data_IF_654661922455
#
_entry.id   IF_654661922455
#
_cell.length_a   1.000
_cell.length_b   1.000
_cell.length_c   1.000
_cell.angle_alpha   90.00
_cell.angle_beta   90.00
_cell.angle_gamma   90.00
#
_symmetry.space_group_name_H-M   'P 1'
#
loop_
_entity.id
_entity.type
_entity.pdbx_description
1 polymer ?
#
# COMPACT_ATOMS: atom_id res chain seq x y z
N UNK A 1 39.15 -33.18 -20.48
CA UNK A 1 39.09 -32.04 -19.11
C UNK A 1 38.35 -32.73 -18.31
N UNK A 2 36.97 -33.30 -18.52
CA UNK A 2 36.16 -33.75 -17.80
C UNK A 2 36.53 -34.86 -16.76
N UNK A 3 36.80 -36.33 -17.16
CA UNK A 3 37.55 -36.92 -16.40
C UNK A 3 38.54 -36.77 -15.34
N UNK A 4 39.73 -35.49 -15.58
CA UNK A 4 40.46 -35.14 -14.63
C UNK A 4 40.01 -34.53 -13.31
N UNK A 5 38.65 -33.79 -13.60
CA UNK A 5 37.84 -33.25 -12.48
C UNK A 5 37.36 -33.87 -11.75
N UNK A 6 36.92 -35.16 -12.42
CA UNK A 6 36.18 -36.16 -11.51
C UNK A 6 37.15 -37.14 -10.49
N UNK A 7 38.43 -36.80 -10.98
CA UNK A 7 39.33 -37.75 -10.28
C UNK A 7 40.11 -37.01 -8.91
N UNK A 8 39.99 -35.50 -9.39
CA UNK A 8 40.37 -34.39 -8.04
C UNK A 8 38.85 -34.26 -7.43
N UNK A 9 38.13 -34.67 -7.62
CA UNK A 9 36.69 -34.51 -6.66
C UNK A 9 36.70 -35.56 -5.87
N UNK A 10 36.96 -36.71 -6.17
CA UNK A 10 37.10 -38.21 -5.48
C UNK A 10 38.40 -38.25 -4.39
N UNK A 11 39.54 -37.55 -5.05
CA UNK A 11 40.52 -37.55 -4.49
C UNK A 11 40.95 -36.81 -3.17
N UNK A 12 40.20 -35.55 -3.06
CA UNK A 12 39.98 -35.16 -2.15
C UNK A 12 38.72 -34.79 -0.93
N UNK A 13 38.49 -35.09 0.06
CA UNK A 13 37.71 -34.67 0.50
C UNK A 13 36.68 -33.39 0.42
N UNK A 14 37.84 -32.06 0.86
CA UNK A 14 37.59 -30.68 1.04
C UNK A 14 36.83 -30.45 -0.48
N UNK A 15 37.59 -31.08 -1.89
CA UNK A 15 36.75 -30.83 -2.85
C UNK A 15 35.04 -31.00 -3.09
N UNK A 16 34.66 -32.52 -2.08
CA UNK A 16 33.35 -32.80 -2.87
C UNK A 16 32.39 -32.08 -2.16
N UNK A 17 33.05 -31.72 -0.85
CA UNK A 17 32.16 -30.69 0.23
C UNK A 17 32.26 -28.96 -0.50
N UNK A 18 33.27 -28.26 -1.45
CA UNK A 18 33.04 -27.08 -1.78
C UNK A 18 32.33 -27.54 -2.90
N UNK A 19 31.88 -27.97 -3.78
CA UNK A 19 30.74 -28.61 -4.51
C UNK A 19 29.41 -28.73 -4.03
N UNK A 20 29.18 -29.34 -3.06
CA UNK A 20 27.92 -29.74 -2.16
C UNK A 20 27.59 -28.07 -2.44
N UNK A 21 28.95 -27.45 -0.89
CA UNK A 21 28.28 -25.84 -0.58
C UNK A 21 28.04 -25.06 -1.54
N UNK A 22 28.46 -24.75 -2.75
CA UNK A 22 27.90 -24.01 -4.33
C UNK A 22 26.98 -24.16 -4.30
N UNK A 23 26.40 -25.72 -4.56
CA UNK A 23 25.13 -26.32 -5.23
C UNK A 23 23.81 -25.78 -4.26
N UNK A 24 24.38 -25.65 -3.01
CA UNK A 24 23.36 -25.70 -1.60
C UNK A 24 22.80 -24.11 -2.12
N UNK A 25 23.87 -23.24 -2.30
CA UNK A 25 24.10 -22.20 -2.55
C UNK A 25 23.24 -21.49 -3.53
N UNK A 26 23.33 -22.04 -4.48
CA UNK A 26 22.63 -22.26 -6.17
C UNK A 26 21.55 -21.92 -5.54
N UNK A 27 20.83 -23.28 -5.53
CA UNK A 27 19.74 -23.32 -4.93
C UNK A 27 18.86 -22.58 -4.21
N UNK A 28 19.55 -22.47 -2.88
CA UNK A 28 18.82 -21.35 -1.91
C UNK A 28 18.69 -19.90 -2.74
N UNK A 29 19.61 -19.41 -3.38
CA UNK A 29 19.62 -17.87 -4.45
C UNK A 29 18.50 -18.11 -4.94
N UNK A 30 18.51 -19.66 -5.68
CA UNK A 30 17.49 -19.16 -6.83
C UNK A 30 15.96 -19.96 -6.53
N UNK A 31 15.83 -20.51 -5.64
CA UNK A 31 14.66 -19.77 -4.92
C UNK A 31 14.22 -18.90 -3.86
N UNK A 32 15.46 -17.87 -3.60
CA UNK A 32 15.07 -16.98 -3.06
C UNK A 32 14.40 -15.61 -4.20
N UNK A 33 15.03 -15.59 -5.31
CA UNK A 33 14.65 -14.76 -6.41
C UNK A 33 13.11 -15.23 -6.87
N UNK A 34 13.06 -16.38 -6.87
CA UNK A 34 11.53 -17.21 -7.02
C UNK A 34 10.31 -16.64 -5.78
N UNK A 35 11.06 -16.60 -4.04
CA UNK A 35 10.03 -15.84 -3.21
C UNK A 35 9.66 -14.59 -2.88
N UNK A 36 10.85 -13.39 -3.82
CA UNK A 36 10.78 -12.25 -3.48
C UNK A 36 9.32 -11.23 -4.06
N UNK A 37 9.18 -11.57 -5.65
CA UNK A 37 8.33 -11.23 -6.39
C UNK A 37 6.82 -11.62 -6.06
N UNK A 38 6.73 -12.84 -4.92
CA UNK A 38 5.26 -13.26 -4.52
C UNK A 38 5.21 -12.70 -2.88
N UNK A 39 5.91 -12.01 -2.54
CA UNK A 39 6.24 -11.85 -0.87
C UNK A 39 5.76 -10.27 -1.26
N UNK A 40 6.93 -9.83 -2.39
CA UNK A 40 6.41 -7.86 -2.13
C UNK A 40 5.19 -7.88 -2.73
N UNK A 41 4.32 -8.92 -4.24
CA UNK A 41 2.80 -8.74 -3.46
C UNK A 41 2.46 -9.02 -3.01
N UNK A 42 2.08 -9.47 -2.29
CA UNK A 42 1.25 -10.47 -1.19
C UNK A 42 1.33 -8.79 -0.06
N UNK A 43 2.66 -8.27 0.30
CA UNK A 43 3.22 -6.79 1.12
C UNK A 43 2.02 -5.87 0.49
N UNK A 44 2.61 -5.37 -0.73
CA UNK A 44 1.85 -4.27 -1.58
C UNK A 44 0.64 -4.87 -1.17
N UNK A 45 -0.21 -5.82 -1.54
CA UNK A 45 -1.57 -5.80 -1.23
C UNK A 45 -2.07 -5.78 0.39
N UNK A 46 -1.24 -6.01 1.24
CA UNK A 46 -1.81 -6.34 2.59
C UNK A 46 -1.41 -4.81 2.88
N UNK A 47 -0.40 -3.76 2.23
CA UNK A 47 -0.11 -2.52 3.07
C UNK A 47 -1.89 -1.31 2.11
N UNK A 48 -2.02 -2.15 0.73
CA UNK A 48 -2.98 -0.79 0.53
C UNK A 48 -3.79 -1.80 1.06
N UNK A 49 -4.77 -2.80 1.69
CA UNK A 49 -5.62 -2.94 2.60
C UNK A 49 -5.57 -2.11 3.75
N UNK A 50 -4.27 -2.29 4.38
CA UNK A 50 -4.40 -1.61 5.82
C UNK A 50 -4.84 -0.25 5.90
N UNK A 51 -3.92 0.17 4.33
CA UNK A 51 -4.31 1.67 4.32
C UNK A 51 -5.91 2.35 3.87
N UNK A 52 -6.63 1.27 3.25
CA UNK A 52 -7.85 1.77 2.56
C UNK A 52 -8.47 1.27 3.84
N UNK A 53 -8.76 0.90 4.95
CA UNK A 53 -9.07 0.29 6.23
C UNK A 53 -9.36 1.64 7.30
N UNK A 54 -7.89 2.18 7.23
CA UNK A 54 -7.37 3.49 7.66
C UNK A 54 -8.37 4.84 7.10
N UNK A 55 -8.25 4.82 6.26
CA UNK A 55 -9.20 6.09 5.27
C UNK A 55 -10.82 5.72 5.80
N UNK A 56 -10.99 4.70 5.88
CA UNK A 56 -12.37 4.42 5.82
C UNK A 56 -12.54 4.69 7.51
N UNK A 57 -12.10 4.23 8.24
CA UNK A 57 -11.96 4.73 9.57
C UNK A 57 -12.04 6.25 9.76
N UNK A 58 -11.09 6.85 9.50
CA UNK A 58 -11.50 8.09 9.26
C UNK A 58 -12.41 8.99 9.46
N UNK A 59 -12.91 8.65 7.79
CA UNK A 59 -13.86 8.91 7.08
C UNK A 59 -15.48 8.65 8.38
N UNK A 60 -15.34 7.50 8.82
CA UNK A 60 -15.95 7.30 9.94
C UNK A 60 -16.46 7.84 11.29
N UNK A 61 -15.08 7.75 11.32
CA UNK A 61 -15.15 8.92 12.74
C UNK A 61 -15.13 10.71 12.39
N UNK A 62 -14.50 11.15 11.35
CA UNK A 62 -15.05 12.53 11.22
C UNK A 62 -16.65 12.40 10.64
N UNK A 63 -17.40 11.65 10.25
CA UNK A 63 -18.85 11.61 10.57
C UNK A 63 -19.87 11.49 11.95
N UNK A 64 -19.03 10.81 12.33
CA UNK A 64 -19.68 10.03 13.92
C UNK A 64 -19.35 11.11 14.89
N UNK A 65 -17.99 11.73 14.84
CA UNK A 65 -17.40 12.44 16.24
C UNK A 65 -17.25 13.42 16.15
N UNK A 66 -17.06 14.47 14.94
CA UNK A 66 -16.77 15.44 14.51
C UNK A 66 -18.53 15.99 13.74
N UNK A 67 -18.85 15.47 12.74
CA UNK A 67 -20.04 16.09 12.53
C UNK A 67 -20.87 16.08 13.02
N UNK A 68 -21.30 15.27 13.90
CA UNK A 68 -22.38 14.77 14.79
C UNK A 68 -22.63 15.75 16.01
N UNK A 69 -21.60 15.56 16.35
CA UNK A 69 -20.75 17.22 17.57
C UNK A 69 -21.20 18.60 17.11
N UNK A 70 -21.36 19.04 15.95
CA UNK A 70 -21.09 20.40 15.31
C UNK A 70 -22.13 20.66 15.21
N UNK A 71 -23.10 19.64 14.97
CA UNK A 71 -24.39 19.58 14.15
C UNK A 71 -25.63 20.35 15.45
N UNK A 72 -25.06 19.97 16.54
CA UNK A 72 -25.48 20.33 18.12
C UNK A 72 -25.25 22.02 18.24
N UNK A 73 -24.13 22.40 18.09
CA UNK A 73 -23.95 23.46 18.03
C UNK A 73 -24.59 24.14 16.90
N UNK A 74 -25.28 23.96 15.72
CA UNK A 74 -26.08 24.99 14.55
C UNK A 74 -24.70 24.74 13.48
N UNK A 75 -23.27 24.11 13.63
CA UNK A 75 -22.30 24.26 12.64
C UNK A 75 -23.39 23.57 11.31
N UNK A 76 -22.62 23.40 9.87
CA UNK A 76 -23.21 23.09 8.77
C UNK A 76 -22.35 22.37 8.10
N UNK A 77 -22.25 21.62 8.02
CA UNK A 77 -21.66 20.72 6.65
C UNK A 77 -21.56 21.62 5.50
N UNK A 78 -20.89 21.87 4.38
CA UNK A 78 -20.66 22.77 2.91
C UNK A 78 -20.11 22.61 2.12
N UNK A 79 -20.14 22.73 0.99
CA UNK A 79 -19.37 22.02 -0.05
C UNK A 79 -17.96 23.11 -0.06
N UNK A 80 -18.75 24.33 0.11
CA UNK A 80 -17.76 25.38 -0.27
C UNK A 80 -17.18 25.74 0.80
N UNK A 81 -17.14 24.79 2.12
CA UNK A 81 -16.60 25.26 3.35
C UNK A 81 -15.39 26.57 3.78
N UNK A 82 -14.74 26.44 2.64
CA UNK A 82 -13.13 27.49 2.90
C UNK A 82 -13.76 28.79 2.37
N UNK A 83 -14.86 29.07 2.20
CA UNK A 83 -15.25 30.49 2.33
C UNK A 83 -16.01 30.66 3.29
N UNK A 84 -16.62 30.19 4.01
CA UNK A 84 -17.68 30.37 5.17
C UNK A 84 -17.06 30.07 6.23
N UNK A 85 -16.51 31.21 7.45
CA UNK A 85 -16.24 31.35 8.58
C UNK A 85 -16.87 29.83 9.50
N UNK A 86 -16.37 28.90 9.88
CA UNK A 86 -16.68 28.15 10.96
C UNK A 86 -17.75 27.25 10.42
N UNK A 87 -17.34 26.94 8.98
CA UNK A 87 -18.02 25.97 8.05
C UNK A 87 -16.97 25.11 7.89
N UNK A 88 -17.76 23.36 8.03
CA UNK A 88 -17.17 22.12 7.57
C UNK A 88 -16.97 21.78 6.54
N UNK A 89 -16.37 20.80 5.80
CA UNK A 89 -16.40 20.05 4.41
C UNK A 89 -17.57 19.12 4.93
N UNK A 90 -18.46 18.30 3.95
CA UNK A 90 -18.52 17.66 4.04
C UNK A 90 -18.40 16.17 3.74
N UNK A 91 -18.79 15.04 4.63
CA UNK A 91 -18.13 14.09 4.71
C UNK A 91 -17.02 12.83 3.92
N UNK A 92 -17.90 13.19 2.21
CA UNK A 92 -17.30 12.56 1.58
C UNK A 92 -16.20 13.48 0.55
N UNK A 93 -16.26 15.06 1.01
CA UNK A 93 -15.34 16.06 0.26
C UNK A 93 -14.33 16.01 1.55
N UNK A 94 -14.39 15.83 2.42
CA UNK A 94 -13.43 15.40 3.69
C UNK A 94 -12.80 14.26 3.22
N UNK A 95 -12.97 13.05 2.75
CA UNK A 95 -12.57 11.85 2.44
C UNK A 95 -11.56 11.92 1.17
N UNK A 96 -12.43 12.50 0.07
CA UNK A 96 -11.39 13.22 -0.80
C UNK A 96 -10.23 13.91 -1.17
N UNK A 97 -10.44 15.04 0.05
CA UNK A 97 -8.92 15.88 0.00
C UNK A 97 -8.68 15.10 0.86
N UNK A 98 -8.91 14.27 2.14
CA UNK A 98 -7.73 13.63 2.74
C UNK A 98 -6.86 12.43 2.06
N UNK A 99 -7.64 11.76 0.61
CA UNK A 99 -7.20 10.65 -0.23
C UNK A 99 -6.02 11.44 -1.40
N UNK A 100 -6.20 12.74 -1.67
CA UNK A 100 -5.52 13.90 -2.02
C UNK A 100 -4.55 14.08 -1.72
N UNK A 101 -4.72 14.92 -0.44
CA UNK A 101 -3.41 15.08 0.30
C UNK A 101 -2.16 13.79 0.77
N UNK A 102 -2.98 12.95 0.79
CA UNK A 102 -1.92 11.38 1.02
C UNK A 102 -1.83 10.84 -0.48
N UNK A 103 -2.11 11.43 -0.68
CA UNK A 103 -1.41 11.13 -2.67
C UNK A 103 0.14 11.13 -2.62
N UNK A 104 1.24 10.05 -3.08
CA UNK A 104 2.10 10.45 -3.56
C UNK A 104 2.86 9.67 -4.29
N UNK A 105 3.05 10.56 -5.53
CA UNK A 105 3.53 9.81 -6.98
C UNK A 105 4.65 9.48 -6.48
N UNK A 106 5.82 9.49 -6.12
CA UNK A 106 7.22 9.72 -5.86
C UNK A 106 6.81 8.03 -5.42
N UNK A 107 6.43 7.34 -4.47
CA UNK A 107 5.96 6.08 -4.03
C UNK A 107 4.95 5.55 -5.03
N UNK A 108 4.62 5.70 -6.19
CA UNK A 108 3.36 5.10 -6.65
C UNK A 108 2.03 4.87 -5.94
N UNK A 109 1.34 5.90 -5.24
CA UNK A 109 0.40 5.80 -4.41
C UNK A 109 -0.48 6.67 -4.84
N UNK A 110 -0.98 6.68 -5.61
CA UNK A 110 -2.52 7.69 -5.66
C UNK A 110 -3.80 7.08 -5.59
N UNK A 111 -4.97 8.15 -4.95
CA UNK A 111 -5.99 7.90 -4.50
C UNK A 111 -7.25 8.61 -5.38
N UNK A 112 -8.36 7.74 -5.34
CA UNK A 112 -9.57 7.91 -5.70
C UNK A 112 -11.06 7.27 -4.89
N UNK A 113 -11.80 8.49 -4.36
CA UNK A 113 -13.11 7.99 -4.01
C UNK A 113 -13.93 7.55 -5.09
N UNK A 114 -14.52 6.50 -4.91
CA UNK A 114 -15.87 5.77 -6.35
C UNK A 114 -17.14 6.03 -4.85
N UNK A 115 -17.88 5.81 -5.98
CA UNK A 115 -19.19 6.41 -5.92
C UNK A 115 -20.66 5.67 -6.91
N UNK A 116 -21.20 5.14 -6.01
CA UNK A 116 -22.14 4.94 -7.33
C UNK A 116 -23.30 6.20 -7.56
N UNK A 117 -23.21 7.27 -6.78
CA UNK A 117 -23.62 8.64 -7.14
C UNK A 117 -22.67 9.87 -7.53
N UNK A 118 -23.01 10.71 -8.76
CA UNK A 118 -21.84 11.58 -9.22
C UNK A 118 -21.90 12.83 -7.74
N UNK A 119 -20.80 12.86 -7.55
CA UNK A 119 -20.08 13.92 -7.35
C UNK A 119 -20.88 15.45 -7.90
N UNK A 120 -21.76 16.20 -7.31
CA UNK A 120 -22.75 17.29 -8.29
C UNK A 120 -21.65 18.51 -8.65
N UNK A 121 -20.63 18.15 -7.19
CA UNK A 121 -19.65 19.78 -7.36
C UNK A 121 -18.48 19.69 -7.49
N UNK A 122 -18.03 18.37 -8.20
CA UNK A 122 -16.82 17.78 -8.82
C UNK A 122 -16.35 17.39 -9.98
N UNK A 123 -15.79 18.48 -10.80
CA UNK A 123 -16.00 17.90 -12.70
C UNK A 123 -15.40 16.61 -12.72
N UNK A 124 -13.66 16.35 -11.69
CA UNK A 124 -12.97 15.21 -12.08
C UNK A 124 -12.83 14.19 -11.30
N UNK A 125 -14.16 14.16 -10.55
CA UNK A 125 -14.57 13.09 -9.74
C UNK A 125 -14.71 12.96 -7.97
N UNK A 126 -13.91 12.00 -7.47
CA UNK A 126 -13.63 11.99 -6.04
C UNK A 126 -11.96 11.02 -6.63
#
# INVERSE_FOLDING_TARGET
MFARLLKILHGSPIASTGVLFALGMLLIFGNMLYLSDRINKKLTLKYVETYVQSLEKVHSMYSSEVVARLRDLGIKPINDYRNHEGAIPFPATFSIELAEAMTNPELGITNRLYSDYPFAYRTDGG
#
